data_IF_065969761081
#
_entry.id   IF_065969761081
#
_cell.length_a   1.000
_cell.length_b   1.000
_cell.length_c   1.000
_cell.angle_alpha   90.00
_cell.angle_beta   90.00
_cell.angle_gamma   90.00
#
_symmetry.space_group_name_H-M   'P 1'
#
loop_
_entity.id
_entity.type
_entity.pdbx_description
1 polymer ?
#
# COMPACT_ATOMS: atom_id res chain seq x y z
N UNK A 1 -16.87 31.77 -6.67
CA UNK A 1 -17.88 31.47 -7.90
C UNK A 1 -17.69 29.68 -8.29
N UNK A 2 -19.14 28.88 -7.71
CA UNK A 2 -18.68 27.64 -7.72
C UNK A 2 -19.27 27.14 -9.50
N UNK A 3 -18.57 26.02 -9.50
CA UNK A 3 -18.72 25.10 -10.56
C UNK A 3 -18.67 23.61 -10.92
N UNK A 4 -20.10 23.54 -10.31
CA UNK A 4 -19.90 21.70 -10.54
C UNK A 4 -19.91 20.67 -11.60
N UNK A 5 -18.82 20.22 -11.63
CA UNK A 5 -19.24 19.41 -13.02
C UNK A 5 -19.39 17.59 -12.40
N UNK A 6 -20.55 17.18 -12.83
CA UNK A 6 -21.09 16.09 -12.47
C UNK A 6 -20.86 15.47 -13.56
N UNK A 7 -20.02 14.46 -13.42
CA UNK A 7 -19.78 13.40 -14.87
C UNK A 7 -20.86 12.74 -14.90
N UNK A 8 -21.27 13.00 -16.15
CA UNK A 8 -22.95 12.56 -16.62
C UNK A 8 -22.39 11.24 -18.01
N UNK A 9 -22.65 9.82 -17.40
CA UNK A 9 -22.40 8.97 -17.74
C UNK A 9 -23.49 8.44 -18.86
N UNK A 10 -23.61 9.19 -19.94
CA UNK A 10 -24.53 8.71 -21.17
C UNK A 10 -23.84 8.12 -22.21
N UNK A 11 -23.66 6.72 -22.50
CA UNK A 11 -23.36 5.72 -23.43
C UNK A 11 -23.58 6.30 -24.82
N UNK A 12 -23.20 5.85 -25.70
CA UNK A 12 -23.56 6.20 -27.43
C UNK A 12 -22.78 5.22 -28.08
N UNK A 13 -23.24 3.63 -28.12
CA UNK A 13 -22.55 2.39 -29.11
C UNK A 13 -22.67 3.46 -30.80
N UNK A 14 -21.66 3.57 -31.21
CA UNK A 14 -21.99 3.93 -32.69
C UNK A 14 -21.85 2.34 -33.56
N UNK A 15 -23.48 2.08 -34.00
CA UNK A 15 -23.30 1.03 -34.74
C UNK A 15 -23.36 1.60 -36.50
N UNK A 16 -22.57 1.61 -36.86
CA UNK A 16 -22.20 1.80 -38.63
C UNK A 16 -22.81 0.86 -39.06
N UNK A 17 -24.14 1.04 -39.69
CA UNK A 17 -25.27 1.00 -40.84
C UNK A 17 -24.44 0.92 -42.31
N UNK A 18 -23.91 0.27 -42.69
CA UNK A 18 -23.68 -0.39 -44.25
C UNK A 18 -24.76 -0.79 -44.81
N UNK A 19 -25.67 0.17 -45.48
CA UNK A 19 -26.81 -0.71 -46.35
C UNK A 19 -26.17 -1.05 -48.10
N UNK A 20 -26.68 -1.89 -47.94
CA UNK A 20 -26.65 -2.86 -49.33
C UNK A 20 -28.03 -3.48 -49.67
N UNK A 21 -28.90 -2.79 -50.21
CA UNK A 21 -29.61 -3.49 -51.33
C UNK A 21 -29.82 -4.88 -51.76
N UNK A 22 -30.09 -6.20 -51.28
CA UNK A 22 -30.39 -7.14 -51.51
C UNK A 22 -31.65 -7.55 -50.97
N UNK A 23 -32.87 -8.45 -52.00
CA UNK A 23 -33.64 -8.86 -51.50
C UNK A 23 -33.75 -10.44 -50.93
N UNK A 24 -33.93 -10.49 -49.81
CA UNK A 24 -34.41 -11.89 -48.71
C UNK A 24 -34.99 -11.82 -47.80
N UNK A 25 -36.02 -11.80 -47.46
CA UNK A 25 -36.90 -12.15 -46.73
C UNK A 25 -37.15 -13.61 -45.43
N UNK A 26 -35.99 -13.08 -44.62
CA UNK A 26 -36.01 -13.74 -43.58
C UNK A 26 -36.24 -12.67 -41.74
N UNK A 27 -37.49 -12.28 -41.27
CA UNK A 27 -37.38 -11.51 -40.40
C UNK A 27 -37.28 -12.64 -38.77
N UNK A 28 -35.54 -12.52 -38.96
CA UNK A 28 -35.09 -12.97 -36.97
C UNK A 28 -35.31 -11.80 -36.44
N UNK A 29 -36.50 -11.46 -35.85
CA UNK A 29 -36.98 -10.49 -34.74
C UNK A 29 -35.86 -10.55 -33.84
N UNK A 30 -34.93 -9.70 -33.17
CA UNK A 30 -34.53 -9.92 -31.94
C UNK A 30 -35.29 -10.01 -30.68
N UNK A 31 -35.23 -11.54 -30.35
CA UNK A 31 -35.67 -11.59 -29.00
C UNK A 31 -34.57 -10.64 -28.16
N UNK A 32 -35.07 -9.73 -27.50
CA UNK A 32 -34.12 -8.90 -26.72
C UNK A 32 -34.84 -9.50 -25.56
N UNK A 33 -33.42 -9.99 -24.88
CA UNK A 33 -33.73 -10.86 -23.84
C UNK A 33 -34.39 -10.40 -22.57
N UNK A 34 -35.45 -10.51 -21.91
CA UNK A 34 -36.03 -10.37 -21.04
C UNK A 34 -35.34 -11.25 -19.20
N UNK A 35 -34.83 -12.21 -19.98
CA UNK A 35 -33.67 -12.39 -18.48
C UNK A 35 -32.83 -11.67 -17.94
N UNK A 36 -33.00 -10.06 -18.85
CA UNK A 36 -32.03 -9.20 -18.19
C UNK A 36 -32.62 -8.41 -16.84
N UNK A 37 -33.69 -9.02 -16.47
CA UNK A 37 -34.32 -8.91 -14.68
C UNK A 37 -34.01 -9.91 -14.08
N UNK A 38 -33.69 -11.03 -14.85
CA UNK A 38 -33.46 -12.34 -13.83
C UNK A 38 -32.10 -12.68 -13.70
N UNK A 39 -30.81 -11.64 -14.11
CA UNK A 39 -29.55 -11.25 -13.81
C UNK A 39 -28.79 -10.67 -12.50
N UNK A 40 -30.36 -9.83 -11.87
CA UNK A 40 -29.94 -9.24 -11.14
C UNK A 40 -30.51 -9.33 -9.59
N UNK A 41 -30.85 -11.09 -9.68
CA UNK A 41 -30.88 -11.68 -7.97
C UNK A 41 -29.39 -11.44 -7.66
N UNK A 42 -29.35 -10.69 -6.79
CA UNK A 42 -28.06 -10.50 -6.33
C UNK A 42 -27.39 -11.71 -5.39
N UNK A 43 -25.78 -12.57 -5.71
CA UNK A 43 -24.90 -13.36 -5.09
C UNK A 43 -25.51 -13.73 -3.52
N UNK A 44 -26.46 -13.46 -3.11
CA UNK A 44 -26.87 -14.23 -1.40
C UNK A 44 -26.05 -15.47 -1.16
N UNK A 45 -25.34 -14.98 -0.36
CA UNK A 45 -24.66 -16.82 -0.05
C UNK A 45 -25.38 -17.64 0.54
N UNK A 46 -25.64 -18.88 0.43
CA UNK A 46 -26.28 -19.83 0.93
C UNK A 46 -26.95 -20.10 2.40
N UNK A 47 -25.77 -19.57 2.76
CA UNK A 47 -26.14 -19.83 4.49
C UNK A 47 -25.73 -17.98 5.05
N UNK A 48 -26.54 -18.13 6.41
CA UNK A 48 -26.27 -16.39 6.88
C UNK A 48 -25.07 -15.71 7.52
N UNK A 49 -24.66 -14.50 7.14
CA UNK A 49 -23.75 -14.06 7.67
C UNK A 49 -22.44 -15.06 8.26
N UNK A 50 -23.35 -15.03 9.61
CA UNK A 50 -22.79 -15.63 10.94
C UNK A 50 -22.25 -17.07 10.87
N UNK A 51 -22.64 -17.88 9.71
CA UNK A 51 -21.83 -18.76 9.59
C UNK A 51 -20.29 -18.87 8.66
N UNK A 52 -20.24 -17.74 8.08
CA UNK A 52 -19.35 -17.80 7.32
C UNK A 52 -18.35 -16.65 7.95
N UNK A 53 -18.34 -16.31 9.06
CA UNK A 53 -17.43 -15.19 10.16
C UNK A 53 -15.91 -16.12 10.17
N UNK A 54 -15.23 -15.72 10.08
CA UNK A 54 -13.88 -16.04 10.88
C UNK A 54 -13.75 -16.39 12.05
N UNK A 55 -12.91 -17.59 12.78
CA UNK A 55 -12.53 -17.60 14.06
C UNK A 55 -10.99 -17.13 14.04
N UNK A 56 -11.64 -15.56 14.82
CA UNK A 56 -10.03 -14.51 14.88
C UNK A 56 -9.85 -14.60 16.11
N UNK A 57 -9.82 -15.64 17.23
CA UNK A 57 -9.92 -15.97 18.48
C UNK A 57 -8.12 -15.61 18.89
N UNK A 58 -7.44 -16.16 17.96
CA UNK A 58 -5.68 -16.22 18.44
C UNK A 58 -4.93 -15.36 17.56
N UNK A 59 -6.23 -14.06 16.88
CA UNK A 59 -5.19 -13.34 16.04
C UNK A 59 -4.51 -11.70 16.23
N UNK A 60 -3.21 -11.57 15.63
CA UNK A 60 -2.89 -10.09 16.06
C UNK A 60 -2.72 -9.43 14.76
N UNK A 61 -3.35 -9.06 14.44
CA UNK A 61 -3.50 -8.27 12.68
C UNK A 61 -4.76 -7.42 12.96
N UNK A 62 -4.71 -5.99 12.25
CA UNK A 62 -5.46 -4.95 12.34
C UNK A 62 -6.73 -5.18 11.54
N UNK A 63 -7.06 -6.06 10.77
CA UNK A 63 -8.03 -6.99 10.95
C UNK A 63 -8.92 -7.23 11.35
N UNK A 64 -8.44 -8.23 11.90
CA UNK A 64 -8.89 -8.98 13.45
C UNK A 64 -9.16 -8.47 14.56
N UNK A 65 -8.37 -6.70 14.73
CA UNK A 65 -8.43 -5.78 15.89
C UNK A 65 -10.16 -5.26 15.19
N UNK A 66 -10.29 -4.84 13.76
CA UNK A 66 -11.20 -3.93 12.85
C UNK A 66 -12.72 -4.76 13.11
N UNK A 67 -12.59 -6.60 12.93
CA UNK A 67 -13.73 -6.75 11.75
C UNK A 67 -14.79 -7.28 13.00
N UNK A 68 -16.07 -6.78 12.92
CA UNK A 68 -16.89 -7.12 13.91
C UNK A 68 -17.91 -7.89 13.12
N UNK A 69 -18.69 -8.99 13.52
CA UNK A 69 -20.10 -9.64 12.87
C UNK A 69 -21.08 -8.74 12.45
N UNK A 70 -21.34 -7.54 12.72
CA UNK A 70 -22.23 -6.56 12.28
C UNK A 70 -21.30 -6.10 11.06
N UNK A 71 -20.21 -5.33 10.86
CA UNK A 71 -19.27 -5.10 9.43
C UNK A 71 -19.33 -6.26 8.75
N UNK A 72 -19.06 -7.41 9.25
CA UNK A 72 -18.96 -8.78 8.21
C UNK A 72 -20.47 -9.33 7.58
N UNK A 73 -21.57 -8.93 8.20
CA UNK A 73 -22.52 -9.19 8.29
C UNK A 73 -23.18 -7.82 6.77
N UNK A 74 -23.06 -7.05 7.22
CA UNK A 74 -23.41 -5.48 5.74
C UNK A 74 -22.41 -5.39 4.56
N UNK A 75 -21.20 -6.01 4.28
CA UNK A 75 -19.86 -6.56 3.57
C UNK A 75 -19.97 -7.23 2.87
N UNK A 76 -20.46 -8.59 3.82
CA UNK A 76 -19.78 -9.76 2.94
C UNK A 76 -20.94 -10.23 1.40
N UNK A 77 -21.77 -9.83 1.41
CA UNK A 77 -22.58 -9.84 -0.02
C UNK A 77 -22.17 -8.66 -0.73
N UNK A 78 -21.27 -7.54 -0.74
CA UNK A 78 -21.09 -6.48 -1.58
C UNK A 78 -19.96 -7.15 -2.62
N UNK A 79 -19.89 -7.17 -3.59
CA UNK A 79 -18.72 -6.91 -4.69
C UNK A 79 -18.35 -5.90 -5.33
N UNK A 80 -17.20 -6.15 -5.70
CA UNK A 80 -16.91 -4.59 -6.59
C UNK A 80 -16.92 -4.53 -8.01
N UNK A 81 -16.92 -4.05 -9.36
CA UNK A 81 -16.98 -4.00 -10.33
C UNK A 81 -16.25 -5.15 -10.71
N UNK A 82 -15.12 -5.51 -10.65
CA UNK A 82 -14.24 -6.40 -10.81
C UNK A 82 -14.57 -7.65 -10.22
N UNK A 83 -15.75 -7.99 -9.63
CA UNK A 83 -16.01 -9.15 -8.56
C UNK A 83 -15.09 -9.60 -7.77
N UNK A 84 -14.10 -9.01 -7.17
CA UNK A 84 -13.99 -8.98 -6.05
C UNK A 84 -14.47 -8.58 -4.44
N UNK A 85 -14.03 -9.54 -3.35
CA UNK A 85 -15.27 -9.77 -2.38
C UNK A 85 -14.62 -9.16 -0.98
N UNK A 86 -15.05 -9.27 0.07
CA UNK A 86 -14.92 -9.09 1.28
C UNK A 86 -14.11 -10.37 1.64
N UNK A 87 -14.11 -11.67 1.53
CA UNK A 87 -13.44 -12.48 1.55
C UNK A 87 -12.24 -12.65 1.27
N UNK A 88 -12.01 -12.14 0.06
CA UNK A 88 -10.69 -12.38 -0.80
C UNK A 88 -9.99 -10.73 -0.27
N UNK A 89 -10.38 -10.53 0.43
CA UNK A 89 -9.86 -8.53 1.12
C UNK A 89 -8.96 -9.13 2.29
N UNK A 90 -9.72 -9.92 3.52
CA UNK A 90 -9.38 -10.93 4.70
C UNK A 90 -8.31 -12.02 4.83
N UNK A 91 -8.75 -12.54 3.65
CA UNK A 91 -7.96 -14.01 3.26
C UNK A 91 -6.61 -14.45 3.98
N UNK A 92 -5.73 -13.37 3.59
CA UNK A 92 -4.35 -13.14 3.82
C UNK A 92 -4.38 -13.02 5.87
N UNK A 93 -5.29 -12.29 6.41
CA UNK A 93 -5.21 -11.99 7.70
C UNK A 93 -6.42 -13.24 8.86
N UNK A 94 -7.16 -13.72 7.77
CA UNK A 94 -7.53 -15.11 8.40
C UNK A 94 -6.36 -16.39 8.27
N UNK A 95 -6.03 -16.32 7.31
CA UNK A 95 -4.73 -17.81 7.08
C UNK A 95 -3.66 -17.14 7.88
N UNK A 96 -3.04 -15.64 8.48
CA UNK A 96 -2.17 -15.57 9.20
C UNK A 96 -2.49 -15.07 10.36
N UNK A 97 -2.74 -15.32 11.42
CA UNK A 97 -2.99 -14.86 13.10
C UNK A 97 -1.75 -14.33 13.13
N UNK A 98 -0.25 -13.88 12.87
CA UNK A 98 0.17 -13.09 12.89
C UNK A 98 1.93 -12.77 12.57
N UNK A 99 2.40 -12.28 12.48
CA UNK A 99 4.06 -12.34 12.55
C UNK A 99 5.02 -12.39 13.34
N UNK A 100 6.35 -12.98 13.52
CA UNK A 100 7.27 -13.02 14.67
C UNK A 100 7.59 -11.80 14.79
N UNK A 101 7.80 -11.01 14.03
CA UNK A 101 8.30 -9.57 14.26
C UNK A 101 7.78 -8.46 14.41
N UNK A 102 6.00 -8.23 13.91
CA UNK A 102 5.51 -7.24 13.54
C UNK A 102 3.59 -7.39 14.02
N UNK A 103 3.12 -6.26 14.07
CA UNK A 103 1.43 -6.34 13.76
C UNK A 103 1.55 -5.93 12.57
N UNK A 104 0.90 -7.07 11.62
CA UNK A 104 0.34 -6.93 10.20
C UNK A 104 -1.27 -6.49 9.96
N UNK A 105 -1.23 -5.62 8.74
CA UNK A 105 -2.42 -4.90 8.08
C UNK A 105 -3.76 -6.37 8.68
N UNK A 106 -3.45 -7.44 7.97
CA UNK A 106 -4.23 -8.45 7.64
C UNK A 106 -5.35 -8.40 6.76
N UNK A 107 -5.19 -7.66 5.72
CA UNK A 107 -5.97 -7.09 4.82
C UNK A 107 -5.47 -6.58 3.46
N UNK A 108 -5.89 -6.78 2.02
CA UNK A 108 -5.48 -6.49 1.02
C UNK A 108 -6.39 -5.54 0.14
N UNK A 109 -6.49 -5.25 -0.81
CA UNK A 109 -7.32 -4.65 -1.48
C UNK A 109 -6.79 -5.62 -3.26
N UNK A 110 -8.07 -5.52 -4.08
CA UNK A 110 -7.96 -6.34 -5.17
C UNK A 110 -8.11 -5.52 -6.35
N UNK A 111 -8.76 -4.78 -6.24
CA UNK A 111 -8.77 -3.10 -7.56
C UNK A 111 -8.69 -2.02 -6.28
N UNK A 112 -8.91 -0.96 -7.06
CA UNK A 112 -9.16 0.72 -6.30
C UNK A 112 -10.64 0.79 -5.68
N UNK A 113 -11.76 0.08 -6.12
CA UNK A 113 -13.10 -0.20 -5.93
C UNK A 113 -13.04 -0.93 -4.43
N UNK A 114 -12.16 -1.47 -4.24
CA UNK A 114 -12.28 -2.01 -2.86
C UNK A 114 -12.14 -1.01 -1.84
N UNK A 115 -11.36 -0.13 -1.79
CA UNK A 115 -11.17 0.98 -0.63
C UNK A 115 -12.45 1.51 -0.32
N UNK A 116 -13.55 1.35 -1.51
CA UNK A 116 -14.59 2.60 -1.05
C UNK A 116 -16.27 1.55 -0.55
N UNK A 117 -16.06 0.29 -1.75
CA UNK A 117 -17.06 -1.07 -1.10
C UNK A 117 -16.92 -1.18 0.19
N UNK A 118 -15.82 -1.27 0.58
CA UNK A 118 -15.42 -2.55 2.30
C UNK A 118 -14.98 -1.07 2.86
N UNK A 119 -14.74 0.40 2.69
CA UNK A 119 -14.65 1.49 3.67
C UNK A 119 -15.06 1.31 5.12
N UNK A 120 -15.86 0.50 5.73
CA UNK A 120 -16.52 0.91 6.88
C UNK A 120 -15.59 -0.40 7.71
N UNK A 121 -14.69 -1.29 6.69
CA UNK A 121 -13.79 -2.04 7.23
C UNK A 121 -12.03 -1.68 7.07
N UNK A 122 -11.77 -0.80 5.72
CA UNK A 122 -10.81 -0.28 5.75
C UNK A 122 -10.55 0.57 6.46
N UNK A 123 -11.23 2.15 6.69
CA UNK A 123 -11.32 2.59 7.37
C UNK A 123 -10.31 2.66 8.64
N UNK A 124 -10.92 2.22 9.79
CA UNK A 124 -10.61 1.69 10.98
C UNK A 124 -9.19 0.78 10.70
N UNK A 125 -8.79 0.11 10.31
CA UNK A 125 -7.87 -0.86 9.88
C UNK A 125 -6.87 0.63 9.49
N UNK A 126 -7.06 1.41 8.59
CA UNK A 126 -5.60 2.26 7.92
C UNK A 126 -6.02 2.98 9.11
N UNK A 127 -6.57 3.81 10.19
CA UNK A 127 -6.80 4.76 11.54
C UNK A 127 -5.69 4.10 12.47
N UNK A 128 -6.17 2.57 12.37
CA UNK A 128 -4.89 1.85 13.73
C UNK A 128 -3.66 2.11 13.11
N UNK A 129 -3.74 1.45 11.83
CA UNK A 129 -2.01 1.29 11.45
C UNK A 129 -1.33 2.67 11.03
N UNK A 130 -2.24 3.50 10.53
CA UNK A 130 -1.49 4.73 10.32
C UNK A 130 -1.48 5.95 11.61
N UNK A 131 -1.70 4.91 12.43
CA UNK A 131 -1.64 5.88 14.36
C UNK A 131 -2.74 7.19 14.18
N UNK A 132 -3.66 7.00 13.81
CA UNK A 132 -4.78 8.09 14.03
C UNK A 132 -5.29 8.79 12.56
N UNK A 133 -4.49 8.65 11.56
CA UNK A 133 -5.08 9.42 10.69
C UNK A 133 -6.29 8.61 9.84
N UNK A 134 -7.20 9.43 9.95
CA UNK A 134 -8.68 9.47 9.51
C UNK A 134 -8.99 9.48 7.93
N UNK A 135 -8.86 7.82 7.73
CA UNK A 135 -9.28 8.85 5.85
C UNK A 135 -10.92 9.72 5.53
N UNK A 136 -11.68 9.59 6.51
CA UNK A 136 -12.97 10.08 6.64
C UNK A 136 -12.87 11.61 6.85
N UNK A 137 -12.27 11.86 7.77
CA UNK A 137 -12.16 13.36 8.03
C UNK A 137 -10.84 14.23 7.15
N UNK A 138 -9.85 13.55 7.25
CA UNK A 138 -8.68 13.83 6.84
C UNK A 138 -7.99 13.96 5.37
N UNK A 139 -6.92 14.36 4.80
CA UNK A 139 -6.70 14.39 3.54
C UNK A 139 -4.78 14.59 3.45
N UNK A 140 -4.78 13.53 2.38
CA UNK A 140 -3.08 13.38 2.20
C UNK A 140 -2.51 14.21 1.20
N UNK A 141 -1.79 15.23 1.87
CA UNK A 141 -0.55 16.24 1.21
C UNK A 141 0.36 14.95 0.29
N UNK A 142 1.11 15.76 -0.66
CA UNK A 142 2.18 14.64 -1.40
C UNK A 142 3.11 15.44 -1.69
N UNK A 143 4.50 15.64 -1.29
CA UNK A 143 5.71 16.70 -2.04
C UNK A 143 6.58 15.85 -2.19
N UNK A 144 7.49 15.34 -3.10
CA UNK A 144 8.05 13.86 -3.50
C UNK A 144 9.80 13.73 -3.32
N UNK A 145 10.53 12.97 -2.53
CA UNK A 145 11.33 12.28 -2.86
C UNK A 145 12.36 11.70 -1.95
N UNK A 146 12.77 9.86 -2.35
CA UNK A 146 13.50 9.34 -2.29
C UNK A 146 14.53 8.54 -1.41
N UNK A 147 14.96 7.42 -1.71
CA UNK A 147 16.37 6.73 -1.90
C UNK A 147 17.28 6.36 -0.84
N UNK A 148 17.35 4.86 -0.65
CA UNK A 148 18.82 3.79 -0.31
C UNK A 148 18.42 2.49 -0.33
N UNK A 149 19.20 1.46 -0.46
CA UNK A 149 20.12 1.08 -1.67
C UNK A 149 20.31 -0.46 -1.82
N UNK A 150 20.01 -1.24 -2.63
CA UNK A 150 20.02 -2.77 -3.00
C UNK A 150 18.93 -3.32 -4.15
N UNK A 151 19.10 -4.13 -5.13
CA UNK A 151 18.44 -4.06 -6.55
C UNK A 151 17.39 -5.00 -6.87
N UNK A 152 17.42 -6.38 -6.43
CA UNK A 152 16.77 -7.71 -7.28
C UNK A 152 15.48 -7.75 -6.11
N UNK A 153 14.61 -8.87 -7.11
CA UNK A 153 13.38 -9.38 -6.49
C UNK A 153 13.35 -10.89 -6.52
N UNK A 154 13.25 -11.29 -5.98
CA UNK A 154 12.81 -13.21 -5.47
C UNK A 154 11.31 -13.35 -5.91
N UNK A 155 10.96 -14.43 -6.35
CA UNK A 155 9.50 -15.13 -5.83
C UNK A 155 9.24 -15.33 -4.56
N UNK A 156 7.87 -14.74 -4.50
CA UNK A 156 7.22 -14.19 -3.02
C UNK A 156 6.93 -15.74 -2.51
N UNK A 157 7.71 -15.75 -1.55
CA UNK A 157 7.43 -17.03 -1.01
C UNK A 157 6.87 -17.12 0.61
N UNK A 158 6.63 -15.50 1.41
CA UNK A 158 6.38 -15.29 2.47
C UNK A 158 4.57 -15.08 2.21
N UNK A 159 3.70 -15.80 3.43
CA UNK A 159 2.75 -16.41 3.05
C UNK A 159 1.89 -15.47 3.29
N UNK A 160 1.64 -14.07 3.87
CA UNK A 160 1.05 -13.15 3.63
C UNK A 160 1.36 -12.60 2.55
N UNK A 161 2.03 -13.14 1.13
CA UNK A 161 2.09 -12.65 0.19
C UNK A 161 0.99 -14.15 -1.33
N UNK A 162 1.45 -15.12 -0.40
CA UNK A 162 1.01 -16.34 -0.93
C UNK A 162 -0.61 -16.23 -1.10
N UNK A 163 -0.84 -16.41 0.46
CA UNK A 163 -2.26 -16.11 0.86
C UNK A 163 -3.29 -14.76 -0.18
N UNK A 164 -2.64 -13.88 -0.33
CA UNK A 164 -2.92 -12.77 -0.70
C UNK A 164 -3.30 -13.04 -2.44
N UNK A 165 -2.93 -14.25 -2.40
CA UNK A 165 -3.06 -14.49 -4.30
C UNK A 165 -1.87 -13.71 -5.61
N UNK A 166 -0.67 -13.36 -4.45
CA UNK A 166 0.45 -12.33 -5.68
C UNK A 166 1.09 -12.86 -6.18
N UNK A 167 1.29 -14.06 -5.54
CA UNK A 167 2.49 -15.28 -6.16
C UNK A 167 2.03 -15.98 -7.40
N UNK A 168 0.65 -15.36 -7.85
CA UNK A 168 0.35 -16.51 -8.99
C UNK A 168 0.59 -16.45 -10.43
N UNK A 169 0.46 -17.45 -10.97
CA UNK A 169 1.14 -17.24 -12.62
C UNK A 169 2.96 -17.04 -12.76
N UNK A 170 3.48 -17.20 -11.21
CA UNK A 170 4.87 -16.69 -11.58
C UNK A 170 5.43 -17.55 -12.33
N UNK A 171 7.28 -17.00 -12.95
CA UNK A 171 7.25 -15.74 -13.42
C UNK A 171 6.78 -14.66 -14.14
N UNK A 172 5.26 -14.81 -15.14
CA UNK A 172 4.81 -14.65 -15.68
C UNK A 172 4.41 -12.90 -15.39
N UNK A 173 4.52 -11.89 -16.82
CA UNK A 173 4.73 -10.53 -16.53
C UNK A 173 5.49 -9.88 -15.68
N UNK A 174 6.17 -10.57 -14.82
CA UNK A 174 7.48 -9.82 -13.91
C UNK A 174 8.60 -9.58 -14.50
N UNK A 175 9.20 -8.34 -14.04
CA UNK A 175 10.27 -7.56 -14.51
C UNK A 175 10.97 -6.35 -13.64
N UNK A 176 12.10 -6.68 -14.09
CA UNK A 176 12.89 -5.40 -13.64
C UNK A 176 13.22 -4.30 -14.47
N UNK A 177 13.61 -3.47 -14.41
CA UNK A 177 13.74 -2.13 -15.28
C UNK A 177 14.84 -1.28 -14.35
N UNK A 178 15.86 -0.91 -14.96
CA UNK A 178 16.88 0.50 -14.02
C UNK A 178 17.86 1.07 -15.15
N UNK A 179 17.88 2.37 -14.32
CA UNK A 179 19.24 3.22 -15.27
C UNK A 179 20.13 2.72 -15.31
N UNK A 180 21.14 2.92 -16.25
CA UNK A 180 22.24 2.32 -16.85
C UNK A 180 23.56 2.28 -15.17
N UNK A 181 23.05 3.52 -14.15
CA UNK A 181 23.72 3.29 -12.89
C UNK A 181 23.46 2.64 -11.96
N UNK A 182 22.65 2.34 -11.78
CA UNK A 182 21.80 1.38 -11.33
C UNK A 182 21.83 2.39 -10.00
N UNK A 183 20.85 3.41 -10.26
CA UNK A 183 20.42 4.41 -9.05
C UNK A 183 18.65 4.71 -9.26
N UNK A 184 18.52 4.08 -10.34
CA UNK A 184 16.84 4.54 -10.18
C UNK A 184 16.33 3.05 -10.91
N UNK A 185 15.20 2.71 -10.25
CA UNK A 185 14.88 1.29 -10.92
C UNK A 185 13.18 1.22 -10.35
N UNK A 186 12.66 0.39 -11.15
CA UNK A 186 11.07 0.25 -11.32
C UNK A 186 10.96 -1.65 -11.29
N UNK A 187 10.77 -2.07 -10.05
CA UNK A 187 9.85 -3.56 -10.28
C UNK A 187 8.57 -3.52 -10.88
N UNK A 188 8.28 -4.77 -11.60
CA UNK A 188 6.82 -4.83 -11.99
C UNK A 188 6.16 -6.07 -11.79
N UNK A 189 4.65 -5.69 -11.67
CA UNK A 189 4.16 -7.04 -11.33
C UNK A 189 4.59 -7.29 -9.82
N UNK A 190 5.23 -7.17 -8.75
CA UNK A 190 5.59 -7.75 -7.49
C UNK A 190 4.50 -7.70 -6.44
N UNK A 191 4.92 -7.14 -5.63
CA UNK A 191 4.30 -6.71 -4.33
C UNK A 191 2.59 -5.21 -5.08
N UNK A 192 3.33 -4.89 -5.82
CA UNK A 192 2.24 -3.74 -6.24
C UNK A 192 2.43 -3.49 -8.02
N UNK A 193 1.43 -2.90 -8.85
CA UNK A 193 2.34 -3.12 -10.48
C UNK A 193 3.09 -2.29 -10.52
N UNK A 194 3.60 -1.37 -10.19
CA UNK A 194 4.82 -1.06 -10.01
C UNK A 194 5.54 -0.29 -8.35
N UNK A 195 6.90 -1.16 -8.14
CA UNK A 195 7.69 0.03 -7.19
C UNK A 195 8.90 0.73 -7.89
N UNK A 196 8.50 1.80 -7.94
CA UNK A 196 9.51 2.79 -7.47
C UNK A 196 10.54 3.19 -7.41
N UNK A 197 12.20 2.75 -7.31
CA UNK A 197 12.96 2.94 -6.65
C UNK A 197 14.25 3.56 -7.24
N UNK A 198 14.09 5.23 -6.41
CA UNK A 198 16.01 5.52 -6.46
C UNK A 198 16.48 5.33 -5.34
N UNK A 199 17.71 4.52 -5.77
CA UNK A 199 18.71 4.62 -4.96
C UNK A 199 20.28 4.85 -4.79
N UNK A 200 21.09 4.91 -3.77
CA UNK A 200 22.75 4.73 -4.09
C UNK A 200 23.76 4.41 -3.05
N UNK A 201 24.86 4.08 -2.64
CA UNK A 201 25.56 3.87 -1.42
C UNK A 201 25.98 5.52 -1.06
N UNK A 202 26.52 5.05 0.14
CA UNK A 202 26.74 6.21 1.02
C UNK A 202 25.95 6.60 2.01
N UNK A 203 25.75 8.21 2.55
CA UNK A 203 25.02 8.72 3.18
C UNK A 203 24.38 9.88 2.71
N UNK A 204 24.36 10.42 1.34
CA UNK A 204 23.78 11.92 0.87
C UNK A 204 22.77 11.84 0.58
N UNK A 205 21.76 12.26 1.52
CA UNK A 205 19.77 11.99 1.87
C UNK A 205 19.19 13.08 1.05
N UNK A 206 20.29 14.00 -0.17
CA UNK A 206 19.86 14.97 -0.73
C UNK A 206 19.84 14.56 -2.11
N UNK A 207 20.75 14.39 -2.54
CA UNK A 207 21.28 13.98 -4.02
C UNK A 207 20.72 12.64 -4.39
N UNK A 208 20.36 11.69 -3.48
CA UNK A 208 19.93 10.35 -3.12
C UNK A 208 18.42 11.08 -3.44
N UNK A 209 17.81 12.53 -2.94
CA UNK A 209 16.81 13.22 -2.83
C UNK A 209 16.24 13.67 -4.31
N UNK A 210 16.76 14.26 -4.82
CA UNK A 210 16.13 14.78 -6.61
C UNK A 210 16.01 13.68 -7.54
N UNK A 211 16.58 12.46 -7.44
CA UNK A 211 16.11 11.63 -8.38
C UNK A 211 15.08 10.96 -8.04
N UNK A 212 14.13 10.42 -7.72
CA UNK A 212 13.49 9.78 -6.71
C UNK A 212 12.25 10.03 -8.11
N UNK A 213 11.74 11.36 -8.04
CA UNK A 213 10.62 12.37 -8.29
C UNK A 213 11.32 13.08 -9.32
N UNK A 214 12.45 13.12 -9.65
CA UNK A 214 12.96 13.70 -11.32
C UNK A 214 12.52 12.44 -12.38
N UNK A 215 12.40 11.13 -11.88
CA UNK A 215 11.91 10.08 -12.57
C UNK A 215 10.75 9.65 -12.26
N UNK A 216 10.30 9.89 -11.29
CA UNK A 216 8.66 9.44 -10.70
C UNK A 216 7.38 10.11 -11.86
N UNK A 217 8.21 11.74 -11.81
CA UNK A 217 7.34 12.58 -12.61
C UNK A 217 7.63 12.44 -14.47
N UNK A 218 8.34 11.83 -14.63
CA UNK A 218 8.84 11.90 -15.67
C UNK A 218 7.82 10.02 -16.19
N UNK A 219 8.07 9.03 -15.09
CA UNK A 219 7.28 7.87 -15.20
C UNK A 219 5.72 8.20 -15.18
N UNK A 220 4.87 9.11 -14.77
CA UNK A 220 3.62 9.76 -14.74
C UNK A 220 3.25 10.65 -15.72
N UNK A 221 4.41 11.51 -16.55
CA UNK A 221 4.03 11.99 -17.50
C UNK A 221 3.58 10.86 -18.69
N UNK A 222 5.07 9.94 -19.21
CA UNK A 222 5.03 8.78 -19.79
C UNK A 222 3.64 8.09 -19.98
N UNK A 223 2.65 7.60 -18.55
CA UNK A 223 1.94 7.23 -18.75
C UNK A 223 0.68 7.53 -19.23
N UNK A 224 0.56 9.17 -18.81
CA UNK A 224 -0.43 10.22 -19.08
C UNK A 224 -0.39 10.38 -20.64
N UNK A 225 0.63 10.56 -21.20
CA UNK A 225 1.01 10.65 -22.79
C UNK A 225 -0.26 9.04 -23.68
N UNK A 226 -0.17 8.27 -22.49
CA UNK A 226 -0.78 7.13 -23.48
C UNK A 226 -2.21 6.76 -23.37
N UNK A 227 -2.60 7.65 -22.64
CA UNK A 227 -3.70 7.62 -21.70
C UNK A 227 -4.26 7.03 -20.47
N UNK A 228 -3.21 6.98 -19.42
CA UNK A 228 -3.33 5.97 -18.30
C UNK A 228 -2.75 6.80 -17.15
N UNK A 229 -4.12 6.72 -16.35
CA UNK A 229 -3.81 7.46 -14.93
C UNK A 229 -3.15 6.37 -13.62
N UNK A 230 -2.36 7.14 -12.61
CA UNK A 230 -1.90 6.41 -11.37
C UNK A 230 -3.67 5.78 -10.38
N UNK A 231 -4.02 5.56 -10.08
CA UNK A 231 -4.87 5.59 -9.27
C UNK A 231 -4.55 6.18 -7.70
N UNK A 232 -5.41 7.57 -7.80
CA UNK A 232 -4.74 8.26 -6.79
C UNK A 232 -6.56 8.75 -6.17
N UNK A 233 -6.65 9.19 -5.05
CA UNK A 233 -7.47 10.02 -4.43
C UNK A 233 -7.01 11.03 -3.31
N UNK A 234 -7.94 12.25 -3.22
CA UNK A 234 -7.46 13.46 -1.93
C UNK A 234 -7.76 12.91 -0.50
N UNK A 235 -8.24 11.76 -0.32
CA UNK A 235 -8.27 10.76 0.96
C UNK A 235 -7.35 10.19 1.08
N UNK A 236 -6.79 9.30 0.45
CA UNK A 236 -6.04 8.36 0.27
C UNK A 236 -4.72 7.88 0.33
N UNK A 237 -4.21 9.66 -0.43
CA UNK A 237 -3.47 9.87 -1.64
C UNK A 237 -3.31 8.46 -3.09
N UNK A 238 -2.06 8.09 -3.13
CA UNK A 238 -1.91 6.85 -4.16
C UNK A 238 -2.41 5.49 -3.57
N UNK A 239 -2.95 5.05 -4.06
CA UNK A 239 -3.58 3.76 -3.82
C UNK A 239 -2.56 2.30 -3.85
N UNK A 240 -2.36 1.10 -3.28
CA UNK A 240 -1.59 0.43 -3.37
C UNK A 240 -2.22 -0.67 -2.77
N UNK A 241 -1.89 -1.82 -2.84
CA UNK A 241 -2.61 -3.17 -2.78
C UNK A 241 -2.50 -3.62 -1.15
N UNK A 242 -1.50 -2.78 -0.29
CA UNK A 242 -1.79 -3.20 1.13
C UNK A 242 -2.26 -2.01 1.67
N UNK A 243 -3.04 -2.00 2.57
CA UNK A 243 -3.36 -0.43 3.21
C UNK A 243 -2.81 0.18 4.18
N UNK A 244 -0.90 -0.76 4.60
CA UNK A 244 0.16 0.39 4.66
C UNK A 244 0.72 1.24 3.87
N UNK A 245 0.63 0.60 2.62
CA UNK A 245 1.64 1.53 1.71
C UNK A 245 0.42 2.76 1.15
N UNK A 246 -0.73 2.95 1.98
CA UNK A 246 -1.28 4.44 1.56
C UNK A 246 -0.73 5.52 1.58
N UNK A 247 -1.32 6.37 0.92
CA UNK A 247 -1.10 7.90 1.30
C UNK A 247 0.54 8.12 0.03
N UNK A 248 1.59 7.80 0.62
CA UNK A 248 3.31 8.38 -0.31
C UNK A 248 3.35 7.12 -1.01
N UNK A 249 2.98 6.07 -0.64
CA UNK A 249 3.81 4.79 -0.48
C UNK A 249 5.27 4.44 0.31
N UNK A 250 5.78 5.54 0.24
CA UNK A 250 7.00 5.89 0.84
C UNK A 250 7.82 4.86 1.67
N UNK A 251 9.21 4.51 1.67
CA UNK A 251 10.15 4.15 2.46
C UNK A 251 11.03 4.64 2.18
N UNK A 252 11.27 6.12 2.69
CA UNK A 252 13.05 6.22 2.59
C UNK A 252 13.76 6.12 3.71
N UNK A 253 14.68 5.19 4.09
CA UNK A 253 15.52 4.97 4.89
C UNK A 253 16.90 4.39 4.53
N UNK A 254 17.86 3.94 5.74
CA UNK A 254 19.36 4.20 5.49
C UNK A 254 19.51 2.54 6.33
N UNK A 255 20.99 1.67 5.58
CA UNK A 255 21.37 1.30 6.27
C UNK A 255 22.58 1.67 7.14
N UNK A 256 21.81 1.52 8.54
CA UNK A 256 23.13 2.35 9.48
C UNK A 256 23.19 1.10 10.13
N UNK A 257 24.98 1.09 10.76
CA UNK A 257 25.73 0.23 11.72
C UNK A 257 25.44 1.15 13.27
N UNK A 258 25.32 0.36 14.19
CA UNK A 258 24.30 0.65 15.68
C UNK A 258 25.23 -0.21 16.95
N UNK A 259 26.38 -0.20 16.52
CA UNK A 259 26.73 -1.47 17.55
C UNK A 259 26.82 -1.15 19.25
N UNK A 260 25.89 0.16 19.52
CA UNK A 260 26.02 -0.22 21.13
C UNK A 260 24.63 0.11 21.42
N UNK A 261 23.92 1.23 20.45
CA UNK A 261 23.11 1.80 20.75
C UNK A 261 21.81 0.62 20.30
N UNK A 262 22.38 -0.34 19.56
CA UNK A 262 21.39 -1.47 19.27
C UNK A 262 20.92 -2.53 20.50
N UNK A 263 22.10 -2.22 21.57
CA UNK A 263 21.79 -3.01 22.73
C UNK A 263 21.32 -2.14 24.24
N UNK A 264 21.05 -1.23 23.90
CA UNK A 264 20.21 -0.02 24.73
C UNK A 264 18.87 -0.79 24.95
N UNK A 265 18.40 -1.10 25.94
CA UNK A 265 17.00 -1.20 26.13
C UNK A 265 15.94 -0.12 25.90
N UNK A 266 16.75 1.17 25.89
CA UNK A 266 15.75 2.38 25.24
C UNK A 266 15.39 2.12 23.95
N UNK A 267 16.57 1.64 22.78
CA UNK A 267 16.55 1.91 21.60
C UNK A 267 15.10 1.10 20.62
N UNK A 268 13.98 0.57 21.10
CA UNK A 268 12.76 0.28 20.69
C UNK A 268 11.76 2.05 21.20
N UNK A 269 12.37 2.40 22.29
CA UNK A 269 11.02 3.40 22.61
C UNK A 269 11.54 4.91 22.04
N UNK A 270 12.83 4.51 21.57
CA UNK A 270 13.84 6.19 20.44
C UNK A 270 12.77 6.03 19.04
N UNK A 271 13.00 4.59 18.57
CA UNK A 271 12.26 4.70 17.26
C UNK A 271 10.96 4.92 17.30
N UNK A 272 10.38 4.20 18.64
CA UNK A 272 8.56 4.34 18.84
C UNK A 272 8.55 6.02 18.71
N UNK A 273 9.27 6.53 19.57
CA UNK A 273 9.07 8.38 19.97
C UNK A 273 9.28 9.13 18.47
N UNK A 274 10.69 8.73 17.64
CA UNK A 274 10.88 9.15 16.15
C UNK A 274 10.14 8.64 15.22
N UNK A 275 8.84 7.88 14.98
CA UNK A 275 8.08 6.97 14.34
C UNK A 275 8.82 6.55 12.73
N UNK A 276 10.16 5.63 13.42
CA UNK A 276 11.07 5.07 12.36
C UNK A 276 11.15 3.88 13.10
N UNK A 277 10.89 2.64 12.08
CA UNK A 277 11.21 1.10 12.08
C UNK A 277 12.02 0.80 12.05
N UNK A 278 12.54 -0.48 12.46
CA UNK A 278 13.40 -1.12 12.39
C UNK A 278 13.98 -2.48 11.31
N UNK A 279 14.46 -3.11 10.69
CA UNK A 279 14.04 -4.21 9.79
C UNK A 279 15.36 -4.99 9.69
N UNK A 280 15.66 -6.31 9.13
CA UNK A 280 17.16 -6.95 8.97
C UNK A 280 17.82 -6.18 7.81
N UNK A 281 18.62 -6.62 7.38
CA UNK A 281 19.33 -6.16 6.76
C UNK A 281 19.19 -6.62 5.06
N UNK A 282 18.46 -7.48 4.96
CA UNK A 282 17.93 -7.83 3.76
C UNK A 282 16.26 -7.64 3.57
N UNK A 283 15.92 -6.55 4.25
CA UNK A 283 14.47 -6.60 4.27
C UNK A 283 13.48 -7.01 5.65
N UNK A 284 12.24 -7.18 5.68
CA UNK A 284 10.91 -7.57 6.54
C UNK A 284 11.25 -8.91 6.73
N UNK A 285 11.45 -10.00 6.48
CA UNK A 285 11.81 -11.19 6.52
C UNK A 285 13.05 -11.37 7.07
N UNK A 286 13.89 -10.84 6.94
CA UNK A 286 15.29 -11.09 7.32
C UNK A 286 15.69 -10.81 8.80
N UNK A 287 16.93 -11.54 9.74
CA UNK A 287 17.69 -10.83 10.55
C UNK A 287 18.21 -9.87 10.27
N UNK A 288 18.88 -8.70 11.26
CA UNK A 288 20.00 -8.14 11.37
C UNK A 288 21.15 -8.59 10.97
N UNK A 289 21.95 -8.78 10.21
CA UNK A 289 23.26 -8.91 9.77
C UNK A 289 24.80 -8.03 10.54
N UNK A 290 24.85 -8.53 12.00
CA UNK A 290 25.50 -7.90 12.85
C UNK A 290 24.87 -6.74 13.19
N UNK A 291 25.40 -5.70 13.30
CA UNK A 291 25.48 -4.15 13.90
C UNK A 291 24.53 -3.11 12.83
N UNK A 292 24.04 -3.98 11.72
CA UNK A 292 23.27 -2.88 10.44
C UNK A 292 22.03 -3.68 10.48
N UNK A 293 21.33 -2.07 10.44
CA UNK A 293 20.10 -2.17 10.91
C UNK A 293 19.51 -1.71 9.13
N UNK A 294 18.62 -1.76 8.93
CA UNK A 294 17.52 -0.97 8.00
C UNK A 294 16.71 -0.27 8.45
N UNK A 295 16.84 1.20 8.84
CA UNK A 295 16.28 2.32 9.32
C UNK A 295 15.05 2.93 8.30
N UNK A 296 13.94 3.30 8.96
CA UNK A 296 13.03 3.64 7.70
C UNK A 296 11.72 4.10 8.29
N UNK A 297 11.08 5.34 7.94
CA UNK A 297 9.87 5.91 8.22
C UNK A 297 8.55 4.70 8.52
N UNK A 298 7.92 4.67 9.52
CA UNK A 298 7.05 3.97 9.83
C UNK A 298 5.47 4.16 9.29
N UNK A 299 5.17 5.67 9.20
CA UNK A 299 4.23 6.58 8.63
C UNK A 299 4.19 6.63 7.24
N UNK A 300 3.37 5.91 6.85
CA UNK A 300 2.98 6.61 5.06
C UNK A 300 2.24 7.71 4.55
N UNK A 301 1.08 7.75 5.44
CA UNK A 301 -0.33 8.49 5.45
C UNK A 301 -0.18 9.41 6.33
N UNK A 302 -0.84 11.08 5.48
CA UNK A 302 -1.17 12.15 6.18
C UNK A 302 0.52 12.57 6.55
N UNK A 303 0.76 12.64 6.34
CA UNK A 303 2.59 13.39 5.96
C UNK A 303 2.89 13.19 4.57
N UNK A 304 3.69 14.13 3.66
CA UNK A 304 4.59 14.11 2.68
C UNK A 304 5.48 13.38 2.63
N UNK A 305 5.76 13.39 1.37
CA UNK A 305 7.18 12.52 1.74
C UNK A 305 8.70 13.41 1.52
N UNK A 306 8.38 14.51 1.45
CA UNK A 306 9.58 15.77 1.88
C UNK A 306 9.44 15.59 3.90
N UNK A 307 7.93 15.94 4.41
CA UNK A 307 8.10 15.44 5.32
C UNK A 307 8.33 14.28 6.41
N UNK A 308 7.77 13.17 5.62
CA UNK A 308 8.77 11.33 5.52
C UNK A 308 9.94 11.81 5.21
N UNK A 309 11.07 11.90 4.76
CA UNK A 309 12.51 12.47 4.53
C UNK A 309 13.11 13.00 5.27
N UNK A 310 12.81 14.33 5.89
CA UNK A 310 12.89 15.15 6.84
C UNK A 310 13.02 14.58 8.05
N UNK A 311 12.02 13.19 8.64
CA UNK A 311 11.69 12.99 9.63
C UNK A 311 12.45 12.07 9.90
N UNK A 312 12.91 11.14 8.68
CA UNK A 312 14.18 9.92 8.51
C UNK A 312 15.31 10.62 9.02
N UNK A 313 15.50 11.82 7.90
CA UNK A 313 17.28 12.33 8.34
C UNK A 313 17.30 12.74 9.86
N UNK A 314 16.38 13.63 10.39
CA UNK A 314 16.83 13.92 11.82
C UNK A 314 16.16 12.92 12.65
N UNK A 315 15.46 12.09 12.27
CA UNK A 315 15.48 10.35 13.41
C UNK A 315 16.98 9.48 13.22
N UNK A 316 17.28 9.32 11.98
CA UNK A 316 18.73 8.78 11.70
C UNK A 316 19.55 10.22 11.99
N UNK A 317 19.89 10.85 11.99
CA UNK A 317 20.63 11.91 12.71
C UNK A 317 20.87 11.67 14.56
N UNK A 318 19.78 11.98 15.08
CA UNK A 318 20.16 11.47 16.38
C UNK A 318 20.17 9.98 16.51
N UNK A 319 19.96 9.21 16.03
CA UNK A 319 19.99 7.59 16.32
C UNK A 319 22.29 7.24 16.24
N UNK A 320 22.57 8.63 15.39
CA UNK A 320 24.00 8.84 15.28
C UNK A 320 24.38 9.81 16.24
N UNK A 321 23.95 10.09 16.65
CA UNK A 321 24.57 10.74 18.01
C UNK A 321 24.28 10.15 19.00
N UNK A 322 23.05 9.44 19.27
CA UNK A 322 22.85 8.03 20.73
C UNK A 322 24.02 7.18 20.69
N UNK A 323 24.55 6.83 19.18
CA UNK A 323 25.56 5.93 18.77
C UNK A 323 27.04 6.42 19.55
N UNK A 324 27.27 7.76 19.31
CA UNK A 324 28.55 8.48 19.63
C UNK A 324 28.71 8.45 20.73
N UNK A 325 27.93 8.87 21.78
CA UNK A 325 27.74 8.96 22.99
C UNK A 325 27.93 7.45 23.47
N UNK A 326 27.11 6.60 23.29
CA UNK A 326 27.69 5.22 23.99
C UNK A 326 29.10 4.66 23.66
N UNK A 327 29.84 5.15 22.34
CA UNK A 327 31.10 5.04 22.01
C UNK A 327 32.04 5.75 23.32
N UNK A 328 31.35 6.75 23.95
CA UNK A 328 32.37 7.21 24.95
C UNK A 328 31.77 6.92 26.41
N UNK A 329 31.24 5.93 26.72
CA UNK A 329 30.91 5.74 27.58
C UNK A 329 29.86 6.76 28.58
N UNK A 330 28.86 7.98 27.58
CA UNK A 330 27.86 9.05 28.09
C UNK A 330 27.00 8.23 27.73
N UNK A 331 26.27 8.91 28.89
CA UNK A 331 24.52 8.51 28.73
C UNK A 331 23.53 9.28 27.67
N UNK A 332 23.06 8.67 26.60
CA UNK A 332 21.66 8.66 25.81
C UNK A 332 20.42 9.33 26.45
N UNK A 333 19.63 9.91 26.15
CA UNK A 333 18.18 10.58 26.54
C UNK A 333 17.08 9.82 25.39
N UNK A 334 16.08 9.82 25.83
CA UNK A 334 14.74 9.07 25.09
C UNK A 334 14.18 10.82 24.41
N UNK A 335 14.03 10.62 23.27
CA UNK A 335 13.29 12.04 22.46
C UNK A 335 11.75 12.16 23.21
N UNK A 336 11.07 12.93 23.09
CA UNK A 336 9.91 13.14 23.03
C UNK A 336 9.65 12.60 22.05
N UNK A 337 8.10 11.94 22.25
CA UNK A 337 6.85 11.58 21.26
C UNK A 337 6.63 12.50 19.90
N UNK A 338 7.49 12.33 18.60
CA UNK A 338 6.33 13.48 17.94
C UNK A 338 5.11 13.66 17.99
N UNK A 339 4.71 15.10 17.18
CA UNK A 339 3.31 14.91 17.35
C UNK A 339 2.82 14.66 16.44
N UNK A 340 1.89 14.03 15.91
CA UNK A 340 1.36 13.43 14.48
C UNK A 340 1.22 14.15 13.68
N UNK A 341 -0.07 15.01 14.39
CA UNK A 341 -1.29 15.29 13.61
C UNK A 341 -1.76 16.50 14.54
N UNK A 342 -2.13 18.21 14.19
CA UNK A 342 -3.11 18.56 14.74
C UNK A 342 -4.53 18.77 14.69
N UNK A 343 -4.89 18.19 16.03
CA UNK A 343 -6.49 18.09 16.02
C UNK A 343 -7.19 19.40 15.82
#
# INVERSE_FOLDING_TARGET
MSGSFRRLISGRGTAVLLASLGAGTVATGVLLNENSSLAAEARKKLYPPSSDFPDLRKHNNCMATALTPAVYAKLRDKVTPNNWTLDQCIQTGVDNPGHPFIKTVGCVAGDEESYEVFAELFDPIIKDRHNGYDPRTMRHPTDLDASKDHFLFDKPVSPLLTCAFMARDWPDARGIWHNNEKTFLIWVNEEDHTRVISMEKGGNMKRVFERFCSGLKQVEHLIQERGWEFMWNERLGYVLTCPSNLGTGLRAGVHVRLPNLSKDPRFSKILDNLRLQKRGTGGVDTAATGDTFDISNLDRLGKSEVELVQLVVDGVNYLIECEKKLEKGQDIQVPAPLVMFKK
#
